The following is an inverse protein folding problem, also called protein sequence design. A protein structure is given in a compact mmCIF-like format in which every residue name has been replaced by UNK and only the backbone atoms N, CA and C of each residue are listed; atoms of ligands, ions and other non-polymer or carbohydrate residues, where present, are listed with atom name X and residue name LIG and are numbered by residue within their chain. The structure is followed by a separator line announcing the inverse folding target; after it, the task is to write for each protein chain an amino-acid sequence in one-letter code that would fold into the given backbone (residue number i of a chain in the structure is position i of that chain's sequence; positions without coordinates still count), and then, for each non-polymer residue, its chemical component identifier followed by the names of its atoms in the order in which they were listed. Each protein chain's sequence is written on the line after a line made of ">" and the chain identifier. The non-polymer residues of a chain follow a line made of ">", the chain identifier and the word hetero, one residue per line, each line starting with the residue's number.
data_IF_648062501799
#
_entry.id   IF_648062501799
#
_cell.length_a   1.000
_cell.length_b   1.000
_cell.length_c   1.000
_cell.angle_alpha   90.00
_cell.angle_beta   90.00
_cell.angle_gamma   90.00
#
_symmetry.space_group_name_H-M   'P 1'
#
loop_
_entity.id
_entity.type
_entity.pdbx_description
1 polymer ?
#
# COMPACT_ATOMS: atom_id res chain seq x y z
N UNK A 1 -12.12 7.47 14.27
CA UNK A 1 -10.48 7.15 14.22
C UNK A 1 -9.79 7.16 12.69
N UNK A 2 -10.04 8.05 11.87
CA UNK A 2 -9.39 8.04 10.22
C UNK A 2 -8.58 7.49 10.17
N UNK A 3 -7.76 6.94 10.83
CA UNK A 3 -6.13 6.32 10.20
C UNK A 3 -6.17 5.15 10.70
N UNK A 4 -6.90 4.74 11.19
CA UNK A 4 -7.47 2.81 11.50
C UNK A 4 -8.20 2.05 10.11
N UNK A 5 -8.93 3.34 9.76
CA UNK A 5 -10.26 2.54 8.53
C UNK A 5 -8.67 2.98 7.03
N UNK A 6 -8.05 3.77 7.19
CA UNK A 6 -7.20 3.82 5.72
C UNK A 6 -5.68 2.45 6.03
N UNK A 7 -5.53 2.20 6.93
CA UNK A 7 -4.89 1.05 7.19
C UNK A 7 -5.21 0.05 6.95
N UNK A 8 -6.48 -0.27 7.06
CA UNK A 8 -7.33 -1.35 7.20
C UNK A 8 -7.64 -1.22 5.06
N UNK A 9 -8.14 -0.16 4.53
CA UNK A 9 -7.86 0.18 3.10
C UNK A 9 -6.85 -0.40 2.12
N UNK A 10 -5.36 0.02 3.17
CA UNK A 10 -4.43 -0.47 2.56
C UNK A 10 -3.94 -1.88 2.55
N UNK A 11 -4.47 -3.03 3.55
CA UNK A 11 -4.64 -4.95 3.43
C UNK A 11 -5.89 -4.67 2.31
N UNK A 12 -6.79 -4.34 2.75
CA UNK A 12 -7.82 -4.42 1.24
C UNK A 12 -7.08 -4.47 0.27
N UNK A 13 -6.77 -3.35 -0.18
CA UNK A 13 -6.03 -3.22 -1.56
C UNK A 13 -5.06 -4.07 -1.97
N UNK A 14 -4.43 -4.73 -0.49
CA UNK A 14 -3.16 -5.47 -0.80
C UNK A 14 -3.96 -6.79 -1.36
N UNK A 15 -4.79 -7.50 -0.82
CA UNK A 15 -5.97 -8.65 -0.93
C UNK A 15 -6.29 -8.87 -2.14
N UNK A 16 -6.46 -7.44 -2.56
CA UNK A 16 -7.28 -7.55 -4.12
C UNK A 16 -6.44 -7.40 -5.33
N UNK A 17 -5.15 -6.65 -5.48
CA UNK A 17 -4.02 -6.85 -6.06
C UNK A 17 -3.64 -8.34 -5.77
N UNK A 18 -3.02 -9.40 -5.08
CA UNK A 18 -2.36 -10.43 -4.89
C UNK A 18 -3.71 -11.27 -5.38
N UNK A 19 -5.14 -11.07 -4.98
CA UNK A 19 -6.02 -12.45 -5.67
C UNK A 19 -6.26 -12.03 -7.56
N UNK A 20 -6.05 -10.74 -7.86
CA UNK A 20 -5.71 -10.25 -9.75
C UNK A 20 -4.31 -10.84 -9.87
N UNK A 21 -3.53 -10.79 -9.42
CA UNK A 21 -1.85 -11.66 -9.79
C UNK A 21 -2.28 -13.13 -9.81
N UNK A 22 -3.03 -13.67 -8.72
CA UNK A 22 -3.04 -15.09 -8.48
C UNK A 22 -4.26 -15.25 -9.88
N UNK A 23 -4.74 -14.57 -10.13
CA UNK A 23 -5.95 -15.07 -11.64
C UNK A 23 -5.64 -14.81 -12.99
N UNK A 24 -3.66 -14.32 -13.33
CA UNK A 24 -2.95 -14.02 -14.11
C UNK A 24 -2.89 -15.70 -14.80
N UNK A 25 -2.69 -15.44 -15.79
CA UNK A 25 -2.22 -16.76 -16.67
C UNK A 25 -0.74 -17.46 -17.19
N UNK A 26 -0.10 -16.32 -16.80
CA UNK A 26 1.73 -16.08 -16.89
C UNK A 26 2.67 -17.12 -15.67
N UNK A 27 2.02 -17.65 -14.93
CA UNK A 27 2.52 -17.99 -13.93
C UNK A 27 2.46 -17.64 -12.45
N UNK A 28 2.48 -18.27 -11.33
CA UNK A 28 1.78 -17.81 -10.46
C UNK A 28 2.97 -16.68 -9.96
N UNK A 29 4.52 -16.93 -9.81
CA UNK A 29 5.70 -16.19 -9.37
C UNK A 29 5.52 -14.43 -10.28
N UNK A 30 5.07 -14.55 -11.69
CA UNK A 30 5.17 -13.20 -12.55
C UNK A 30 3.91 -12.05 -12.31
N UNK A 31 2.86 -13.08 -12.26
CA UNK A 31 1.40 -12.08 -11.96
C UNK A 31 1.69 -11.50 -10.49
N UNK A 32 1.88 -12.45 -9.75
CA UNK A 32 2.07 -11.68 -8.24
C UNK A 32 2.95 -11.15 -8.10
N UNK A 33 4.12 -10.72 -8.95
CA UNK A 33 5.03 -9.88 -8.51
C UNK A 33 4.87 -8.62 -9.11
N UNK A 34 4.37 -8.34 -10.16
CA UNK A 34 3.77 -7.31 -10.69
C UNK A 34 2.17 -6.54 -9.98
N UNK A 35 1.65 -7.58 -9.34
CA UNK A 35 0.47 -7.03 -8.34
C UNK A 35 1.02 -6.56 -7.29
N UNK A 36 2.08 -6.71 -6.82
CA UNK A 36 3.05 -6.09 -5.66
C UNK A 36 3.13 -5.17 -5.22
N UNK A 37 4.09 -5.07 -7.23
CA UNK A 37 4.62 -3.96 -7.27
C UNK A 37 3.45 -2.99 -7.92
N UNK A 38 2.21 -3.44 -8.46
CA UNK A 38 1.20 -2.20 -8.63
C UNK A 38 0.34 -1.50 -7.56
N UNK A 39 0.21 -3.01 -6.08
CA UNK A 39 0.05 -2.08 -5.03
C UNK A 39 1.00 -1.60 -4.03
N UNK A 40 1.93 -1.31 -4.55
CA UNK A 40 2.89 -0.85 -3.59
C UNK A 40 3.28 1.09 -4.16
N UNK A 41 2.87 1.11 -5.93
CA UNK A 41 2.89 2.28 -6.71
C UNK A 41 1.56 2.95 -6.63
N UNK A 42 0.30 2.17 -6.25
CA UNK A 42 -0.95 2.80 -6.54
C UNK A 42 -1.21 2.99 -4.66
N UNK A 43 -0.77 2.15 -3.44
CA UNK A 43 -0.86 2.74 -2.56
C UNK A 43 0.11 3.62 -1.89
N UNK A 44 0.89 3.96 -2.22
CA UNK A 44 1.98 5.02 -2.25
C UNK A 44 1.57 6.59 -2.81
N UNK A 45 0.54 6.68 -4.04
CA UNK A 45 -0.15 7.39 -4.55
C UNK A 45 -1.40 8.04 -3.53
N UNK A 46 -2.12 6.94 -2.89
CA UNK A 46 -3.21 7.09 -2.05
C UNK A 46 -2.78 7.95 -0.54
N UNK A 47 -1.31 7.58 -0.02
CA UNK A 47 -1.13 7.55 1.26
C UNK A 47 -0.45 8.91 0.95
N UNK A 48 0.18 9.50 -0.10
CA UNK A 48 0.80 10.63 -0.74
C UNK A 48 -0.41 11.98 -0.50
N UNK A 49 -1.82 11.52 -1.60
CA UNK A 49 -2.91 12.56 -1.67
C UNK A 49 -3.50 12.49 -0.14
N UNK A 50 -3.21 11.52 0.54
CA UNK A 50 -3.62 12.07 2.12
C UNK A 50 -2.58 12.67 2.74
N UNK A 51 -1.82 12.62 2.42
CA UNK A 51 -0.61 13.40 2.96
C UNK A 51 -1.54 15.21 2.65
N UNK A 52 -1.29 15.45 1.58
CA UNK A 52 -1.34 16.45 0.80
C UNK A 52 -2.60 17.47 0.92
N UNK A 53 -3.86 16.38 1.50
CA UNK A 53 -5.38 16.92 2.04
C UNK A 53 -5.07 17.35 2.70
N UNK A 54 -4.17 16.73 4.13
CA UNK A 54 -3.70 17.29 5.22
C UNK A 54 -2.75 18.53 5.90
N UNK A 55 -1.95 18.51 4.80
CA UNK A 55 -1.29 19.94 4.48
C UNK A 55 -1.97 21.51 3.78
N UNK A 56 -2.95 20.78 2.48
CA UNK A 56 -3.43 22.20 1.87
C UNK A 56 -4.50 22.02 2.75
N UNK A 57 -5.39 21.55 2.96
CA UNK A 57 -6.93 21.85 3.06
C UNK A 57 -7.21 21.92 4.79
N UNK A 58 -6.18 20.69 5.47
CA UNK A 58 -6.74 21.22 7.03
C UNK A 58 -5.26 21.82 7.72
N UNK A 59 -4.46 22.20 6.58
CA UNK A 59 -3.76 23.66 7.50
C UNK A 59 -2.50 23.07 8.30
N UNK A 60 -2.22 21.77 8.48
CA UNK A 60 -1.00 20.79 9.24
C UNK A 60 0.33 21.25 8.26
N UNK A 61 1.37 20.94 9.19
CA UNK A 61 2.79 21.02 8.89
C UNK A 61 3.42 19.72 8.11
N UNK A 62 4.04 19.96 6.46
CA UNK A 62 4.37 18.89 6.30
C UNK A 62 5.02 17.88 7.26
N UNK A 63 6.00 18.23 8.15
CA UNK A 63 6.58 17.75 9.40
C UNK A 63 5.44 16.87 10.38
N UNK A 64 4.51 17.25 10.56
CA UNK A 64 3.41 16.51 11.30
C UNK A 64 2.69 15.37 10.30
N UNK A 65 2.48 15.87 8.94
CA UNK A 65 1.86 14.73 8.02
C UNK A 65 2.84 13.96 7.62
N UNK A 66 4.02 13.71 7.66
CA UNK A 66 5.35 13.16 7.24
C UNK A 66 5.44 11.35 7.92
N UNK A 67 5.29 11.99 9.38
CA UNK A 67 5.31 10.79 9.55
C UNK A 67 3.63 9.50 9.90
N UNK A 68 2.66 10.54 10.01
CA UNK A 68 1.44 9.94 9.69
C UNK A 68 1.48 8.58 8.32
N UNK A 69 1.76 9.82 7.08
CA UNK A 69 1.97 9.26 6.26
C UNK A 69 3.11 8.31 5.88
N UNK A 70 4.22 8.02 6.27
CA UNK A 70 5.04 6.83 6.38
C UNK A 70 4.39 5.56 7.57
N UNK A 71 3.76 6.13 8.33
CA UNK A 71 3.11 4.63 8.88
C UNK A 71 1.72 4.44 8.29
N UNK A 72 0.62 5.44 7.52
CA UNK A 72 0.02 4.59 6.31
C UNK A 72 0.57 3.92 5.18
N UNK A 73 1.85 4.35 4.73
CA UNK A 73 2.32 3.50 3.70
C UNK A 73 2.99 2.33 4.21
N UNK A 74 4.13 2.26 4.86
CA UNK A 74 4.94 1.38 5.39
C UNK A 74 4.48 0.00 6.04
N UNK A 75 3.03 0.04 6.93
CA UNK A 75 2.41 -0.87 7.32
C UNK A 75 1.81 -1.76 6.70
N UNK A 76 1.39 -1.18 5.76
CA UNK A 76 0.67 -2.31 4.62
C UNK A 76 1.87 -2.42 3.32
N UNK A 77 3.06 -2.04 3.37
CA UNK A 77 4.09 -1.96 2.56
C UNK A 77 4.89 -3.67 3.26
N UNK A 78 4.96 -2.89 4.28
CA UNK A 78 5.83 -4.48 5.43
C UNK A 78 4.76 -5.62 4.86
N UNK A 79 3.57 -5.88 4.94
CA UNK A 79 2.55 -7.09 4.64
C UNK A 79 2.90 -7.30 3.46
N UNK A 80 3.23 -6.41 2.72
CA UNK A 80 3.16 -6.94 1.44
C UNK A 80 4.73 -7.62 1.05
N UNK A 81 5.78 -6.81 1.77
CA UNK A 81 7.10 -7.43 1.44
C UNK A 81 6.88 -9.26 2.68
N UNK A 82 6.01 -8.80 3.53
CA UNK A 82 6.02 -10.43 4.02
C UNK A 82 5.41 -11.65 2.89
N UNK A 83 4.54 -11.09 2.24
CA UNK A 83 4.23 -11.91 1.33
C UNK A 83 5.08 -12.22 0.13
N UNK A 84 6.09 -11.28 -0.08
CA UNK A 84 6.88 -11.56 -0.88
C UNK A 84 8.46 -12.68 -0.68
N UNK A 85 8.47 -12.75 1.09
CA UNK A 85 9.60 -13.86 1.38
C UNK A 85 8.92 -14.57 2.01
N UNK A 86 7.36 -15.10 2.17
CA UNK A 86 7.12 -16.15 2.89
C UNK A 86 6.57 -17.04 1.40
N UNK A 87 6.55 -16.14 -0.20
CA UNK A 87 6.11 -17.04 -1.30
C UNK A 87 7.14 -17.14 -2.41
N UNK A 88 8.26 -16.54 -1.60
CA UNK A 88 9.66 -16.87 -2.58
C UNK A 88 9.49 -16.26 -3.87
N UNK A 89 9.09 -14.94 -3.88
CA UNK A 89 8.53 -13.96 -5.21
C UNK A 89 9.90 -13.40 -5.66
N UNK A 90 10.81 -13.83 -5.24
CA UNK A 90 12.65 -13.34 -5.86
C UNK A 90 13.30 -14.35 -5.59
#
# INVERSE_FOLDING_TARGET
>A
MRTLLFILGGFVLLAVCLGAGKSMSGGFGDGMRMSIIAFAALWFVIAAANMWFGVAKAGYSFGEELPIFLLIYLLPLAGAAFVVVKWKLF
#
